data_IF_574745374516
#
_entry.id   IF_574745374516
#
_cell.length_a   1.000
_cell.length_b   1.000
_cell.length_c   1.000
_cell.angle_alpha   90.00
_cell.angle_beta   90.00
_cell.angle_gamma   90.00
#
_symmetry.space_group_name_H-M   'P 1'
#
loop_
_entity.id
_entity.type
_entity.pdbx_description
1 polymer ?
#
# COMPACT_ATOMS: atom_id res chain seq x y z
N UNK A 1 -17.06 8.90 16.43
CA UNK A 1 -17.51 7.83 16.39
C UNK A 1 -16.59 6.74 17.66
N UNK A 2 -17.76 5.88 18.11
CA UNK A 2 -16.54 5.05 19.22
C UNK A 2 -15.98 3.96 18.20
N UNK A 3 -14.80 3.87 18.06
CA UNK A 3 -14.23 3.21 17.05
C UNK A 3 -13.27 1.97 18.10
N UNK A 4 -13.68 0.26 17.80
CA UNK A 4 -13.12 -0.23 18.50
C UNK A 4 -12.82 -1.20 17.72
N UNK A 5 -11.88 -2.69 18.17
CA UNK A 5 -11.40 -4.00 17.59
C UNK A 5 -12.95 -4.31 17.06
N UNK A 6 -13.62 -4.33 18.09
CA UNK A 6 -15.37 -4.76 17.37
C UNK A 6 -16.45 -3.91 16.55
N UNK A 7 -16.21 -2.70 16.77
CA UNK A 7 -16.57 -1.19 15.78
C UNK A 7 -16.05 -0.59 15.04
N UNK A 8 -15.60 -1.22 13.71
CA UNK A 8 -14.22 -0.25 12.84
C UNK A 8 -14.65 0.37 11.96
N UNK A 9 -14.01 0.96 11.15
CA UNK A 9 -14.30 1.59 9.97
C UNK A 9 -13.03 0.96 8.80
N UNK A 10 -13.85 0.86 7.81
CA UNK A 10 -13.24 0.43 6.37
C UNK A 10 -13.25 1.82 5.39
N UNK A 11 -12.33 1.19 4.69
CA UNK A 11 -11.98 1.97 3.15
C UNK A 11 -11.57 1.45 2.08
N UNK A 12 -11.59 1.51 0.58
CA UNK A 12 -10.65 1.37 -0.39
C UNK A 12 -9.57 2.51 -0.42
N UNK A 13 -8.71 1.62 -0.44
CA UNK A 13 -7.28 2.27 -0.73
C UNK A 13 -6.43 1.87 -1.89
N UNK A 14 -5.81 2.54 -2.26
CA UNK A 14 -5.45 2.15 -3.35
C UNK A 14 -3.36 1.92 -3.27
N UNK A 15 -2.88 0.69 -3.20
CA UNK A 15 -1.47 0.71 -2.84
C UNK A 15 -0.79 0.03 -4.45
N UNK A 16 -1.10 -0.04 -5.39
CA UNK A 16 -1.03 -0.18 -6.78
C UNK A 16 0.04 -1.30 -7.09
N UNK A 17 1.21 -0.89 -6.83
CA UNK A 17 2.57 -1.80 -7.12
C UNK A 17 3.59 -1.68 -5.64
N UNK A 18 4.16 -2.75 -5.31
CA UNK A 18 5.55 -2.22 -4.45
C UNK A 18 6.90 -1.99 -5.42
N UNK A 19 6.98 -1.54 -6.21
CA UNK A 19 7.91 -1.55 -7.07
C UNK A 19 8.04 0.17 -7.05
N UNK A 20 9.08 0.94 -6.54
CA UNK A 20 9.10 2.10 -6.87
C UNK A 20 9.68 2.48 -7.80
N UNK A 21 9.94 1.45 -8.90
CA UNK A 21 10.55 1.76 -10.57
C UNK A 21 9.04 2.64 -11.25
N UNK A 22 8.19 1.63 -10.85
CA UNK A 22 6.71 1.40 -11.82
C UNK A 22 6.42 2.59 -11.14
N UNK A 23 6.20 2.88 -9.97
CA UNK A 23 5.50 4.22 -9.40
C UNK A 23 5.78 5.61 -9.73
N UNK A 24 7.34 5.32 -9.87
CA UNK A 24 8.05 6.63 -10.40
C UNK A 24 7.48 6.53 -12.08
N UNK A 25 7.63 5.79 -13.13
CA UNK A 25 7.26 6.28 -14.00
C UNK A 25 5.91 6.62 -14.47
N UNK A 26 4.94 5.27 -13.44
CA UNK A 26 3.10 5.80 -13.89
C UNK A 26 2.65 6.73 -12.69
N UNK A 27 3.11 6.98 -11.53
CA UNK A 27 2.43 7.21 -10.40
C UNK A 27 2.91 8.44 -9.77
N UNK A 28 3.85 8.88 -10.25
CA UNK A 28 5.09 9.40 -9.61
C UNK A 28 4.29 10.99 -8.00
N UNK A 29 3.03 11.63 -9.06
CA UNK A 29 2.62 12.29 -7.80
C UNK A 29 2.05 11.38 -6.49
N UNK A 30 1.77 10.15 -6.70
CA UNK A 30 1.18 9.72 -5.45
C UNK A 30 2.03 9.55 -4.22
N UNK A 31 2.75 9.19 -3.99
CA UNK A 31 4.11 9.61 -3.19
C UNK A 31 4.18 11.16 -2.37
N UNK A 32 3.79 12.08 -3.02
CA UNK A 32 4.45 13.41 -2.21
C UNK A 32 3.26 13.33 -1.34
N UNK A 33 4.43 14.11 -0.60
CA UNK A 33 5.74 14.57 -0.17
C UNK A 33 6.69 14.01 -0.99
N UNK A 34 6.94 12.85 -0.45
CA UNK A 34 8.13 11.83 -0.25
C UNK A 34 8.21 11.43 -2.25
N UNK A 35 9.47 10.16 -2.26
CA UNK A 35 9.90 9.86 -3.06
C UNK A 35 9.41 8.92 -3.43
N UNK A 36 9.32 8.10 -4.63
CA UNK A 36 9.20 6.88 -4.95
C UNK A 36 9.63 5.69 -4.37
N UNK A 37 10.98 6.19 -4.03
CA UNK A 37 11.43 5.28 -3.23
C UNK A 37 10.86 5.16 -1.44
N UNK A 38 10.14 6.05 -0.72
CA UNK A 38 9.46 5.69 0.02
C UNK A 38 8.30 5.26 0.03
N UNK A 39 7.80 4.59 -1.09
CA UNK A 39 6.29 4.40 -1.58
C UNK A 39 5.84 3.26 -0.30
N UNK A 40 6.82 1.56 -0.69
CA UNK A 40 6.54 0.39 -0.24
C UNK A 40 6.62 0.47 1.43
N UNK A 41 7.44 1.70 2.12
CA UNK A 41 7.81 1.86 3.70
C UNK A 41 6.24 3.01 3.78
N UNK A 42 6.26 3.93 3.15
CA UNK A 42 4.84 4.71 3.18
C UNK A 42 3.33 3.92 3.39
N UNK A 43 3.36 3.21 2.66
CA UNK A 43 1.92 2.07 2.32
C UNK A 43 1.75 1.38 4.02
N UNK A 44 3.27 0.79 4.13
CA UNK A 44 3.02 0.00 5.54
C UNK A 44 2.66 0.82 6.79
N UNK A 45 3.34 2.30 6.57
CA UNK A 45 3.20 3.21 7.57
C UNK A 45 1.39 3.63 7.84
N UNK A 46 0.62 3.45 6.71
CA UNK A 46 -0.06 4.21 6.39
C UNK A 46 -1.39 2.58 7.01
N UNK A 47 -0.52 1.37 6.90
CA UNK A 47 -1.72 0.46 7.58
C UNK A 47 -1.60 0.20 9.14
N UNK A 48 -0.21 0.94 9.48
CA UNK A 48 0.01 0.82 10.50
C UNK A 48 -0.80 2.16 11.41
N UNK A 49 -1.38 3.18 10.98
CA UNK A 49 -1.65 4.23 11.26
C UNK A 49 -3.48 3.50 11.28
N UNK A 50 -3.51 3.04 10.14
CA UNK A 50 -5.28 2.95 10.40
C UNK A 50 -5.59 1.53 11.22
N UNK A 51 -4.40 0.50 11.48
CA UNK A 51 -4.67 -0.50 12.46
C UNK A 51 -5.08 0.40 13.71
N UNK A 52 -3.78 1.18 14.07
CA UNK A 52 -4.33 1.57 15.26
C UNK A 52 -5.43 2.57 15.86
N UNK A 53 -5.78 3.19 14.56
CA UNK A 53 -7.38 3.82 14.57
C UNK A 53 -8.25 2.93 14.59
N UNK A 54 -8.17 1.80 14.29
CA UNK A 54 -9.24 1.08 14.04
C UNK A 54 -10.11 0.75 12.64
N UNK A 55 -9.38 1.31 11.90
CA UNK A 55 -9.64 1.18 10.31
C UNK A 55 -9.24 -0.15 9.60
N UNK A 56 -9.53 -0.60 8.81
CA UNK A 56 -9.48 -1.92 8.17
C UNK A 56 -9.15 -1.27 6.67
N UNK A 57 -8.38 -1.13 5.77
CA UNK A 57 -8.00 -0.98 4.40
C UNK A 57 -8.16 -1.86 3.71
N UNK A 58 -9.06 -1.73 2.51
CA UNK A 58 -9.09 -2.89 1.37
C UNK A 58 -8.23 -2.44 0.22
N UNK A 59 -7.04 -2.91 0.74
CA UNK A 59 -6.19 -2.61 -0.53
C UNK A 59 -6.57 -2.75 -1.82
N UNK A 60 -5.97 -2.09 -2.49
CA UNK A 60 -6.30 -2.29 -4.71
C UNK A 60 -4.46 -2.66 -5.16
N UNK A 61 -4.12 -3.23 -5.98
CA UNK A 61 -3.18 -3.54 -6.59
C UNK A 61 -3.35 -3.76 -8.30
N UNK A 62 -2.52 -3.01 -8.83
CA UNK A 62 -2.56 -3.03 -10.54
C UNK A 62 -1.24 -4.21 -11.01
N UNK A 63 -2.17 -5.24 -11.46
CA UNK A 63 -0.33 -5.94 -12.34
C UNK A 63 -0.51 -5.74 -13.53
N UNK A 64 0.54 -6.01 -14.53
CA UNK A 64 1.09 -5.83 -15.86
C UNK A 64 0.83 -4.38 -16.30
N UNK A 65 1.08 -3.06 -15.34
CA UNK A 65 1.46 -1.85 -15.84
C UNK A 65 2.58 -1.73 -17.08
N UNK A 66 2.46 -1.33 -17.78
CA UNK A 66 3.43 -1.45 -19.07
C UNK A 66 4.77 -1.09 -18.57
N UNK A 67 5.94 -1.76 -18.43
CA UNK A 67 7.08 -1.86 -18.58
C UNK A 67 7.33 -2.26 -17.04
N UNK A 68 6.25 -3.23 -16.56
CA UNK A 68 6.58 -4.12 -15.60
C UNK A 68 7.29 -5.37 -15.76
N UNK A 69 8.63 -5.66 -14.62
CA UNK A 69 9.38 -6.49 -14.84
C UNK A 69 9.29 -7.71 -13.85
N UNK A 70 9.85 -8.82 -13.99
CA UNK A 70 9.64 -10.36 -12.72
C UNK A 70 10.28 -9.80 -11.57
N UNK A 71 11.15 -9.05 -11.31
CA UNK A 71 11.58 -8.20 -10.36
C UNK A 71 10.59 -7.24 -9.51
N UNK A 72 9.62 -6.59 -10.02
CA UNK A 72 8.49 -5.75 -9.73
C UNK A 72 7.52 -5.70 -9.62
N UNK A 73 7.34 -7.03 -9.73
CA UNK A 73 6.10 -8.30 -9.35
C UNK A 73 6.87 -8.86 -7.75
N UNK A 74 8.21 -9.36 -7.64
CA UNK A 74 9.12 -9.51 -6.73
C UNK A 74 8.76 -8.54 -5.43
N UNK A 75 9.22 -7.27 -5.72
CA UNK A 75 8.57 -6.07 -4.67
C UNK A 75 7.15 -6.07 -4.27
N UNK A 76 6.61 -6.64 -5.63
CA UNK A 76 4.92 -6.21 -5.18
C UNK A 76 4.28 -7.04 -3.78
N UNK A 77 5.30 -8.40 -4.28
CA UNK A 77 4.61 -9.47 -3.64
C UNK A 77 5.55 -9.41 -2.02
N UNK A 78 6.81 -9.20 -1.80
CA UNK A 78 7.64 -8.51 -0.78
C UNK A 78 6.58 -7.32 0.03
N UNK A 79 6.10 -6.58 -0.42
CA UNK A 79 4.89 -5.24 0.25
C UNK A 79 3.52 -5.95 0.62
N UNK A 80 3.17 -6.88 -0.16
CA UNK A 80 2.09 -7.68 0.58
C UNK A 80 2.51 -8.75 1.93
N UNK A 81 3.10 -9.04 1.47
CA UNK A 81 4.21 -10.49 2.46
C UNK A 81 4.17 -9.13 4.06
N UNK A 82 4.51 -7.93 3.84
CA UNK A 82 4.93 -6.95 4.83
C UNK A 82 3.13 -6.60 5.21
N UNK A 83 2.23 -6.60 4.81
CA UNK A 83 0.78 -5.73 5.38
C UNK A 83 -0.10 -7.24 5.59
N UNK A 84 0.40 -8.34 5.77
CA UNK A 84 -0.08 -9.57 6.27
C UNK A 84 -0.62 -9.68 8.03
N UNK A 85 0.40 -8.73 8.36
CA UNK A 85 -0.06 -8.99 9.73
C UNK A 85 -1.10 -8.01 10.40
N UNK A 86 -1.80 -6.78 8.92
CA UNK A 86 -2.72 -5.69 9.63
C UNK A 86 -3.61 -6.74 9.04
N UNK A 87 -5.16 -6.15 9.76
CA UNK A 87 -6.25 -6.86 9.61
C UNK A 87 -6.88 -5.74 8.07
N UNK A 88 -7.14 -6.33 7.24
CA UNK A 88 -7.19 -5.81 5.71
C UNK A 88 -8.36 -7.03 4.65
#
# INVERSE_FOLDING_TARGET
>A
MNLSSSHWLSGQTGIETGSPRIMDIHMRGKCKPYSPNDWPDLVVRAFEILNENNWIPCATLILGLPGEEERDIELTISLIEKLRPFKS
#
